data_IF_271653403798
#
_entry.id   IF_271653403798
#
_cell.length_a   1.000
_cell.length_b   1.000
_cell.length_c   1.000
_cell.angle_alpha   90.00
_cell.angle_beta   90.00
_cell.angle_gamma   90.00
#
_symmetry.space_group_name_H-M   'P 1'
#
loop_
_entity.id
_entity.type
_entity.pdbx_description
1 polymer ?
#
# COMPACT_ATOMS: atom_id res chain seq x y z
N UNK A 1 -27.25 13.86 -11.39
CA UNK A 1 -27.16 13.47 -9.51
C UNK A 1 -25.70 13.09 -9.65
N UNK A 2 -24.65 13.56 -8.80
CA UNK A 2 -23.86 12.96 -8.54
C UNK A 2 -23.57 11.39 -8.00
N UNK A 3 -22.50 11.18 -8.31
CA UNK A 3 -22.54 9.58 -7.55
C UNK A 3 -22.46 9.27 -6.05
N UNK A 4 -22.73 8.42 -5.51
CA UNK A 4 -22.70 8.15 -4.08
C UNK A 4 -21.60 7.53 -3.66
N UNK A 5 -20.60 7.52 -2.54
CA UNK A 5 -19.78 6.70 -2.75
C UNK A 5 -19.56 6.46 -1.18
N UNK A 6 -19.70 5.52 -0.15
CA UNK A 6 -19.33 4.61 0.88
C UNK A 6 -18.12 4.59 1.29
N UNK A 7 -17.30 5.08 1.85
CA UNK A 7 -16.16 4.82 2.56
C UNK A 7 -16.38 3.97 3.75
N UNK A 8 -15.74 2.32 4.50
CA UNK A 8 -15.88 1.79 5.15
C UNK A 8 -14.85 1.38 5.79
N UNK A 9 -14.54 2.02 6.99
CA UNK A 9 -13.34 2.08 7.74
C UNK A 9 -12.94 3.40 7.53
N UNK A 10 -11.94 3.92 8.65
CA UNK A 10 -11.93 5.79 8.86
C UNK A 10 -9.96 5.27 9.22
N UNK A 11 -9.47 4.19 8.64
CA UNK A 11 -8.13 4.17 9.14
C UNK A 11 -7.48 5.31 7.72
N UNK A 12 -6.18 5.82 7.82
CA UNK A 12 -5.23 6.38 7.51
C UNK A 12 -5.72 6.63 5.90
N UNK A 13 -5.65 5.47 4.93
CA UNK A 13 -7.07 5.10 3.57
C UNK A 13 -7.42 5.45 3.57
N UNK A 14 -9.12 5.39 4.31
CA UNK A 14 -9.98 5.50 3.76
C UNK A 14 -10.38 7.29 4.21
N UNK A 15 -9.85 7.82 5.37
CA UNK A 15 -9.84 9.23 5.21
C UNK A 15 -8.92 10.16 4.22
N UNK A 16 -8.23 8.86 3.17
CA UNK A 16 -7.62 9.21 1.87
C UNK A 16 -8.58 9.88 1.10
N UNK A 17 -9.66 8.27 0.53
CA UNK A 17 -10.35 8.22 0.01
C UNK A 17 -11.42 9.46 0.12
N UNK A 18 -11.64 9.64 1.72
CA UNK A 18 -12.55 10.46 1.57
C UNK A 18 -12.36 11.95 1.36
N UNK A 19 -11.51 12.30 1.55
CA UNK A 19 -10.11 13.59 0.74
C UNK A 19 -10.17 13.17 -0.70
N UNK A 20 -10.51 12.43 -1.17
CA UNK A 20 -9.87 12.71 -2.70
C UNK A 20 -11.37 12.19 -3.69
N UNK A 21 -12.25 11.54 -3.23
CA UNK A 21 -13.63 11.89 -3.51
C UNK A 21 -14.26 12.80 -3.67
N UNK A 22 -14.14 13.56 -2.23
CA UNK A 22 -14.94 14.78 -1.60
C UNK A 22 -14.85 16.22 -2.78
N UNK A 23 -12.91 16.07 -2.82
CA UNK A 23 -13.02 17.14 -4.08
C UNK A 23 -13.59 17.37 -4.96
N UNK A 24 -14.20 16.27 -5.58
CA UNK A 24 -14.97 15.72 -6.89
C UNK A 24 -16.50 16.63 -6.81
N UNK A 25 -16.41 17.21 -7.84
CA UNK A 25 -17.86 17.48 -8.05
C UNK A 25 -18.96 16.57 -7.85
N UNK A 26 -18.47 15.73 -8.87
CA UNK A 26 -19.60 14.54 -9.03
C UNK A 26 -20.10 13.25 -8.26
N UNK A 27 -19.29 13.54 -7.02
CA UNK A 27 -19.30 12.57 -5.67
C UNK A 27 -19.87 13.04 -4.50
N UNK A 28 -20.99 12.22 -3.83
CA UNK A 28 -21.46 12.32 -2.30
C UNK A 28 -20.61 11.30 -1.82
N UNK A 29 -19.94 11.74 -0.63
CA UNK A 29 -19.17 10.92 0.19
C UNK A 29 -20.11 10.82 1.96
N UNK A 30 -19.58 9.48 1.85
CA UNK A 30 -20.41 8.70 3.22
C UNK A 30 -19.55 7.88 3.89
N UNK A 31 -19.03 8.28 5.17
CA UNK A 31 -17.94 7.24 6.02
C UNK A 31 -18.45 6.67 7.14
N UNK A 32 -17.96 5.56 6.89
CA UNK A 32 -18.41 4.87 8.68
C UNK A 32 -17.18 3.66 8.63
N UNK A 33 -17.39 3.47 9.81
CA UNK A 33 -16.09 2.81 11.12
C UNK A 33 -16.75 2.54 12.20
N UNK A 34 -16.62 1.48 12.66
CA UNK A 34 -16.96 0.78 13.91
C UNK A 34 -16.73 1.35 15.18
N UNK A 35 -15.32 1.88 15.23
CA UNK A 35 -15.10 2.87 16.11
C UNK A 35 -15.94 4.14 16.15
N UNK A 36 -16.11 5.32 17.31
CA UNK A 36 -16.62 6.07 17.21
C UNK A 36 -15.55 7.03 16.89
N UNK A 37 -15.64 7.71 15.94
CA UNK A 37 -14.95 9.10 15.12
C UNK A 37 -15.39 10.18 15.03
N UNK A 38 -14.28 11.06 15.20
CA UNK A 38 -14.78 12.92 14.84
C UNK A 38 -14.34 13.11 13.62
N UNK A 39 -15.05 14.07 12.78
CA UNK A 39 -15.01 14.60 11.21
C UNK A 39 -13.93 15.29 11.36
N UNK A 40 -14.00 16.30 12.62
CA UNK A 40 -13.68 17.42 12.85
C UNK A 40 -12.18 17.56 13.18
N UNK A 41 -11.58 16.09 14.06
CA UNK A 41 -10.62 15.82 14.87
C UNK A 41 -9.41 14.81 13.85
N UNK A 42 -10.36 13.61 12.63
CA UNK A 42 -9.39 12.85 12.70
C UNK A 42 -9.56 13.13 10.88
N UNK A 43 -10.49 13.98 10.24
CA UNK A 43 -10.24 14.72 9.04
C UNK A 43 -9.86 15.95 9.33
N UNK A 44 -8.74 16.10 8.68
CA UNK A 44 -7.73 17.61 8.20
C UNK A 44 -8.49 18.18 7.20
N UNK A 45 -9.67 18.57 7.17
CA UNK A 45 -11.11 18.53 6.30
C UNK A 45 -11.17 20.33 6.49
N UNK A 46 -10.00 21.16 6.44
CA UNK A 46 -10.11 22.54 6.25
C UNK A 46 -10.62 22.89 5.10
N UNK A 47 -11.29 21.93 3.90
CA UNK A 47 -11.76 22.55 2.59
C UNK A 47 -13.39 22.18 3.09
N UNK A 48 -13.55 24.07 2.91
CA UNK A 48 -14.98 24.39 3.41
C UNK A 48 -15.45 24.36 2.10
N UNK A 49 -16.82 23.55 1.94
CA UNK A 49 -17.38 23.03 0.93
C UNK A 49 -17.62 21.91 0.63
N UNK A 50 -16.87 20.92 0.92
CA UNK A 50 -16.98 19.39 0.93
C UNK A 50 -18.23 18.48 1.62
N UNK A 51 -19.03 17.72 1.52
CA UNK A 51 -19.76 17.14 1.84
C UNK A 51 -19.49 15.64 2.39
N UNK A 52 -19.15 15.41 2.94
CA UNK A 52 -18.58 14.50 3.80
C UNK A 52 -19.79 13.46 4.94
N UNK A 53 -20.70 13.10 4.86
CA UNK A 53 -21.39 12.36 5.81
C UNK A 53 -21.08 11.43 6.10
N UNK A 54 -20.92 11.24 8.34
CA UNK A 54 -20.32 10.49 8.94
C UNK A 54 -21.64 9.63 9.17
N UNK A 55 -22.05 8.29 9.11
CA UNK A 55 -22.86 7.14 9.12
C UNK A 55 -22.74 6.84 10.52
N UNK A 56 -23.52 6.86 11.33
CA UNK A 56 -23.78 5.89 12.61
C UNK A 56 -23.97 4.18 12.31
N UNK A 57 -24.47 3.71 11.08
CA UNK A 57 -24.52 2.92 10.76
C UNK A 57 -23.90 2.30 9.68
N UNK A 58 -23.49 0.72 9.53
CA UNK A 58 -23.05 0.63 8.07
C UNK A 58 -23.79 0.40 7.12
N UNK A 59 -25.07 -0.29 7.44
CA UNK A 59 -26.19 -0.01 6.18
C UNK A 59 -26.80 1.40 6.35
N UNK A 60 -26.61 2.35 7.18
CA UNK A 60 -26.86 3.87 6.54
C UNK A 60 -25.76 4.37 5.93
N UNK A 61 -24.63 3.82 5.46
CA UNK A 61 -23.66 4.17 5.11
C UNK A 61 -23.58 3.77 3.73
N UNK A 62 -23.69 2.18 3.49
CA UNK A 62 -23.80 1.37 1.98
C UNK A 62 -24.98 0.95 1.16
N UNK A 63 -26.29 1.69 1.90
CA UNK A 63 -27.59 1.00 1.35
C UNK A 63 -27.99 1.16 -0.14
N UNK A 64 -27.30 2.68 -0.09
CA UNK A 64 -27.78 3.78 -1.19
C UNK A 64 -26.72 4.35 -2.07
N UNK A 65 -25.48 3.70 -1.81
CA UNK A 65 -24.15 3.80 -2.35
C UNK A 65 -24.31 3.46 -3.87
N UNK A 66 -23.48 3.82 -4.83
CA UNK A 66 -22.92 3.63 -6.12
C UNK A 66 -21.47 2.75 -6.01
N UNK A 67 -21.14 3.54 -5.11
CA UNK A 67 -20.08 2.66 -5.05
C UNK A 67 -19.28 2.50 -3.39
N UNK A 68 -19.22 1.07 -2.84
CA UNK A 68 -18.52 1.18 -1.86
C UNK A 68 -16.95 0.53 -1.37
N UNK A 69 -16.25 1.34 -1.33
CA UNK A 69 -14.69 0.89 -0.56
C UNK A 69 -14.64 0.38 0.52
N UNK A 70 -14.02 -0.73 0.93
CA UNK A 70 -13.72 -1.05 1.99
C UNK A 70 -12.17 -1.15 2.27
N UNK A 71 -11.68 -0.14 3.81
CA UNK A 71 -10.80 0.46 3.60
C UNK A 71 -10.52 -0.21 4.68
N UNK A 72 -10.82 -1.22 5.74
CA UNK A 72 -10.73 -2.05 6.96
C UNK A 72 -9.21 -3.14 6.54
N UNK A 73 -8.67 -3.35 8.09
CA UNK A 73 -7.23 -4.33 7.99
C UNK A 73 -7.99 -5.50 7.37
N UNK A 74 -7.16 -6.03 7.13
CA UNK A 74 -6.91 -7.47 5.48
C UNK A 74 -7.56 -8.51 6.32
N UNK A 75 -7.57 -8.68 7.97
CA UNK A 75 -8.12 -9.88 8.18
C UNK A 75 -9.62 -9.69 8.73
N UNK A 76 -10.11 -8.24 8.77
CA UNK A 76 -11.70 -8.26 8.68
C UNK A 76 -12.05 -7.97 7.06
N UNK A 77 -11.57 -7.68 6.15
CA UNK A 77 -11.97 -7.31 4.98
C UNK A 77 -12.66 -8.57 4.29
N UNK A 78 -13.04 -9.83 4.43
CA UNK A 78 -13.94 -10.55 3.66
C UNK A 78 -15.04 -10.70 4.59
N UNK A 79 -14.91 -10.55 6.03
CA UNK A 79 -16.25 -10.23 6.47
C UNK A 79 -16.86 -9.11 6.28
N UNK A 80 -16.37 -7.97 6.24
CA UNK A 80 -16.90 -6.94 5.78
C UNK A 80 -17.20 -6.45 4.46
N UNK A 81 -16.87 -7.46 3.46
CA UNK A 81 -17.39 -7.24 2.32
C UNK A 81 -18.62 -8.20 1.84
N UNK A 82 -18.72 -9.43 2.51
CA UNK A 82 -19.81 -9.95 2.76
C UNK A 82 -20.98 -9.20 3.47
N UNK A 83 -20.86 -8.69 4.30
CA UNK A 83 -21.44 -7.69 5.01
C UNK A 83 -22.03 -6.29 4.19
N UNK A 84 -21.41 -5.99 3.31
CA UNK A 84 -21.78 -4.83 2.44
C UNK A 84 -22.53 -5.34 1.37
N UNK A 85 -21.91 -6.42 0.76
CA UNK A 85 -22.73 -7.08 -0.10
C UNK A 85 -24.57 -7.66 0.03
N UNK A 86 -24.81 -7.72 1.09
CA UNK A 86 -26.24 -8.01 1.49
C UNK A 86 -26.94 -7.00 1.48
N UNK A 87 -26.35 -5.68 1.75
CA UNK A 87 -26.71 -4.40 2.15
C UNK A 87 -27.15 -3.89 0.56
N UNK A 88 -26.32 -3.65 -0.08
CA UNK A 88 -25.41 -3.08 -1.13
C UNK A 88 -27.02 -2.93 -2.13
N UNK A 89 -27.49 -1.73 -2.71
CA UNK A 89 -28.05 -1.78 -3.86
C UNK A 89 -27.77 -2.75 -5.15
N UNK A 90 -28.61 -3.02 -5.70
CA UNK A 90 -27.69 -4.22 -7.12
C UNK A 90 -27.72 -2.55 -8.03
N UNK A 91 -26.79 -3.46 -9.03
CA UNK A 91 -26.38 -2.51 -9.78
C UNK A 91 -24.58 -1.47 -9.07
N UNK A 92 -24.27 -1.59 -7.77
CA UNK A 92 -23.62 -1.12 -7.00
C UNK A 92 -22.45 -1.51 -7.31
N UNK A 93 -21.47 -0.91 -6.69
CA UNK A 93 -19.78 -1.28 -7.01
C UNK A 93 -19.26 -1.88 -5.99
N UNK A 94 -18.79 -2.90 -5.87
CA UNK A 94 -17.63 -2.99 -4.36
C UNK A 94 -16.20 -3.04 -4.13
N UNK A 95 -15.46 -2.13 -4.12
CA UNK A 95 -13.71 -2.09 -4.26
C UNK A 95 -13.34 -2.42 -2.33
N UNK A 96 -12.02 -3.28 -2.99
CA UNK A 96 -11.44 -3.81 -2.17
C UNK A 96 -9.19 -3.03 -2.48
N UNK A 97 -8.75 -2.56 -1.54
CA UNK A 97 -7.92 -2.40 -1.39
C UNK A 97 -6.61 -2.64 -1.01
N UNK A 98 -6.86 -3.99 -0.25
CA UNK A 98 -5.76 -4.47 0.27
C UNK A 98 -4.66 -4.79 0.07
N UNK A 99 -3.69 -4.82 0.44
CA UNK A 99 -2.31 -5.44 -0.13
C UNK A 99 -1.54 -6.83 -0.27
N UNK A 100 -2.60 -7.78 0.20
CA UNK A 100 -2.74 -9.21 0.01
C UNK A 100 -3.48 -9.49 -0.47
N UNK A 101 -3.63 -10.66 -1.47
CA UNK A 101 -5.32 -11.19 -2.22
C UNK A 101 -5.53 -12.28 -2.47
N UNK A 102 -4.90 -13.28 -2.25
CA UNK A 102 -5.30 -14.26 -2.43
C UNK A 102 -6.75 -14.85 -2.45
N UNK A 103 -6.98 -14.50 -0.48
CA UNK A 103 -8.07 -15.21 0.14
C UNK A 103 -9.37 -14.17 0.08
N UNK A 104 -9.06 -12.29 -0.44
CA UNK A 104 -10.30 -11.96 -0.67
C UNK A 104 -10.14 -11.83 -1.96
N UNK A 105 -9.73 -12.66 -2.74
CA UNK A 105 -9.79 -12.66 -4.20
C UNK A 105 -10.96 -13.21 -5.02
N UNK A 106 -10.71 -14.92 -3.74
CA UNK A 106 -11.93 -15.88 -3.48
C UNK A 106 -13.22 -15.82 -2.91
N UNK A 107 -13.44 -14.74 -2.31
CA UNK A 107 -14.29 -13.81 -1.38
C UNK A 107 -15.19 -12.97 -1.91
N UNK A 108 -14.72 -12.32 -3.10
CA UNK A 108 -14.82 -11.51 -4.21
C UNK A 108 -15.81 -12.33 -5.23
N UNK A 109 -15.14 -13.39 -5.85
CA UNK A 109 -15.80 -14.47 -6.82
C UNK A 109 -17.53 -14.75 -6.45
N UNK A 110 -17.30 -14.82 -5.16
CA UNK A 110 -18.37 -15.11 -4.47
C UNK A 110 -19.81 -14.27 -4.25
N UNK A 111 -19.13 -13.55 -4.46
CA UNK A 111 -20.21 -11.91 -4.56
C UNK A 111 -21.49 -12.02 -6.16
N UNK A 112 -23.00 -11.73 -5.80
CA UNK A 112 -23.66 -11.95 -6.44
C UNK A 112 -23.31 -11.24 -8.28
N UNK A 113 -23.51 -11.61 -9.43
CA UNK A 113 -23.50 -10.82 -10.41
C UNK A 113 -24.08 -9.47 -10.31
N UNK A 114 -25.26 -9.01 -9.55
CA UNK A 114 -26.16 -8.23 -9.26
C UNK A 114 -24.98 -6.97 -8.83
N UNK A 115 -24.03 -7.19 -8.40
CA UNK A 115 -22.79 -6.60 -7.90
C UNK A 115 -21.58 -6.35 -8.77
N UNK A 116 -20.85 -4.91 -9.10
CA UNK A 116 -19.81 -5.13 -9.65
C UNK A 116 -18.33 -5.27 -8.38
N UNK A 117 -17.85 -6.25 -8.61
CA UNK A 117 -16.79 -6.44 -7.74
C UNK A 117 -15.24 -5.92 -8.63
N UNK A 118 -14.48 -5.13 -7.56
CA UNK A 118 -13.14 -4.39 -7.83
C UNK A 118 -12.02 -4.82 -6.78
N UNK A 119 -11.02 -5.42 -7.20
CA UNK A 119 -9.72 -5.40 -6.51
C UNK A 119 -8.71 -4.90 -6.84
N UNK A 120 -8.58 -3.69 -6.16
CA UNK A 120 -7.44 -3.04 -6.84
C UNK A 120 -6.44 -2.87 -5.52
N UNK A 121 -5.30 -2.54 -5.82
CA UNK A 121 -4.08 -2.40 -4.94
C UNK A 121 -3.47 -0.84 -5.36
N UNK A 122 -3.95 -0.05 -4.75
CA UNK A 122 -2.85 1.59 -4.51
C UNK A 122 -1.28 1.55 -4.35
N UNK A 123 -0.34 1.63 -5.42
CA UNK A 123 1.02 1.67 -4.76
C UNK A 123 1.36 3.02 -4.18
N UNK A 124 0.72 3.39 -3.42
CA UNK A 124 0.96 4.79 -2.58
C UNK A 124 0.02 4.96 -1.09
N UNK A 125 1.16 5.37 -0.13
CA UNK A 125 -0.01 5.43 1.28
C UNK A 125 -0.68 6.61 1.30
N UNK A 126 -1.42 6.75 2.24
CA UNK A 126 -2.03 8.01 2.87
C UNK A 126 -1.24 9.05 2.96
N UNK A 127 -0.01 9.72 2.71
CA UNK A 127 0.63 10.71 2.84
C UNK A 127 0.80 11.55 1.23
N UNK A 128 0.38 10.47 0.43
CA UNK A 128 0.36 10.81 -1.31
C UNK A 128 -0.67 11.98 -1.14
N UNK A 129 -0.50 13.53 -1.46
CA UNK A 129 -1.03 14.22 -1.89
C UNK A 129 -2.08 14.32 -2.44
N UNK A 130 -2.38 13.69 -3.71
CA UNK A 130 -3.12 13.08 -4.80
C UNK A 130 -2.45 11.67 -5.28
N UNK A 131 -3.84 11.79 -6.66
CA UNK A 131 -3.44 10.37 -7.21
C UNK A 131 -2.46 10.58 -8.50
N UNK A 132 -2.26 11.70 -8.70
CA UNK A 132 -1.45 11.99 -10.20
C UNK A 132 0.11 11.73 -10.02
N UNK A 133 0.18 10.71 -10.97
CA UNK A 133 1.48 9.75 -11.25
C UNK A 133 1.39 8.85 -10.38
N UNK A 134 0.47 8.14 -9.79
CA UNK A 134 0.66 7.16 -9.01
C UNK A 134 0.40 6.12 -9.75
N UNK A 135 0.21 4.46 -9.29
CA UNK A 135 -0.01 3.07 -9.65
C UNK A 135 -0.98 2.93 -8.73
N UNK A 136 -2.22 2.46 -9.93
CA UNK A 136 -2.87 1.18 -9.11
C UNK A 136 -2.76 -0.36 -9.77
N UNK A 137 -2.54 -1.26 -9.27
CA UNK A 137 -3.00 -2.38 -9.35
C UNK A 137 -4.01 -3.04 -9.31
N UNK A 138 -5.03 -3.62 -11.04
CA UNK A 138 -5.95 -3.82 -10.52
C UNK A 138 -5.93 -5.77 -11.00
N UNK A 139 -6.41 -6.59 -10.46
CA UNK A 139 -6.84 -8.27 -10.39
C UNK A 139 -7.74 -7.96 -11.07
N UNK A 140 -8.08 -8.39 -11.87
CA UNK A 140 -9.52 -8.92 -12.65
C UNK A 140 -10.38 -9.65 -12.31
N UNK A 141 -11.58 -9.72 -11.97
CA UNK A 141 -13.03 -10.30 -10.98
C UNK A 141 -13.24 -11.36 -12.04
N UNK A 142 -13.82 -10.86 -13.03
CA UNK A 142 -15.03 -11.23 -14.51
C UNK A 142 -14.33 -10.79 -15.16
N UNK A 143 -14.73 -9.36 -15.38
CA UNK A 143 -14.86 -8.37 -17.05
C UNK A 143 -13.32 -7.35 -16.71
N UNK A 144 -12.09 -7.98 -17.32
CA UNK A 144 -11.14 -7.12 -17.19
C UNK A 144 -11.51 -5.73 -17.69
N UNK A 145 -11.90 -5.80 -18.77
CA UNK A 145 -12.12 -4.32 -19.95
C UNK A 145 -12.93 -3.06 -19.22
N UNK A 146 -14.27 -4.05 -18.16
CA UNK A 146 -15.67 -3.57 -17.96
C UNK A 146 -14.66 -2.92 -16.39
N UNK A 147 -14.32 -3.69 -15.60
CA UNK A 147 -13.33 -3.21 -14.33
C UNK A 147 -12.30 -2.48 -14.48
N UNK A 148 -11.58 -2.85 -15.79
CA UNK A 148 -10.82 -1.63 -15.85
C UNK A 148 -10.63 -0.12 -16.42
N UNK A 149 -12.02 0.11 -17.27
CA UNK A 149 -12.82 1.15 -17.37
C UNK A 149 -12.95 1.95 -15.96
N UNK A 150 -13.80 1.34 -15.12
CA UNK A 150 -14.36 1.62 -14.13
C UNK A 150 -13.55 2.11 -12.91
N UNK A 151 -12.08 1.32 -12.83
CA UNK A 151 -11.36 1.88 -12.12
C UNK A 151 -10.90 2.77 -12.91
N UNK A 152 -10.27 3.33 -13.86
CA UNK A 152 -9.55 4.03 -14.74
C UNK A 152 -10.95 5.55 -14.55
N UNK A 153 -12.39 5.54 -14.52
CA UNK A 153 -12.71 6.64 -14.69
C UNK A 153 -12.76 7.05 -12.93
N UNK A 154 -12.99 6.37 -12.28
CA UNK A 154 -12.62 6.75 -10.59
C UNK A 154 -11.06 7.23 -10.48
N UNK A 155 -10.05 6.74 -11.08
CA UNK A 155 -8.86 7.40 -10.73
C UNK A 155 -8.22 7.42 -12.29
N UNK A 156 -8.39 8.75 -12.97
CA UNK A 156 -7.95 9.15 -14.21
C UNK A 156 -6.76 9.35 -14.14
N UNK A 157 -6.11 10.30 -13.27
CA UNK A 157 -4.99 10.59 -12.91
C UNK A 157 -3.91 9.32 -12.62
N UNK A 158 -4.16 8.52 -12.17
CA UNK A 158 -3.12 6.85 -12.02
C UNK A 158 -2.91 6.50 -13.01
N UNK A 159 -1.69 5.17 -12.93
CA UNK A 159 -1.53 4.85 -13.78
C UNK A 159 -2.04 3.47 -13.33
N UNK A 160 -3.30 2.75 -14.10
CA UNK A 160 -4.18 1.25 -14.02
C UNK A 160 -2.91 0.56 -14.74
N UNK A 161 -2.82 -0.45 -13.74
CA UNK A 161 -1.86 -1.83 -14.06
C UNK A 161 -2.43 -3.13 -13.98
N UNK A 162 -2.68 -3.51 -14.33
CA UNK A 162 -3.66 -5.14 -14.70
C UNK A 162 -2.84 -6.15 -14.47
N UNK A 163 -2.98 -7.13 -12.91
CA UNK A 163 -2.23 -7.96 -12.70
C UNK A 163 -3.18 -9.46 -12.87
N UNK A 164 -2.16 -10.44 -13.85
CA UNK A 164 -2.96 -11.41 -14.50
C UNK A 164 -3.71 -12.04 -13.43
N UNK A 165 -3.51 -12.29 -12.50
CA UNK A 165 -3.84 -12.85 -10.77
C UNK A 165 -3.49 -12.60 -9.49
N UNK A 166 -4.29 -13.18 -8.23
CA UNK A 166 -4.11 -12.67 -7.15
C UNK A 166 -2.77 -13.36 -6.85
N UNK A 167 -2.55 -14.57 -6.79
CA UNK A 167 -1.06 -15.38 -6.37
C UNK A 167 0.10 -14.65 -7.27
N UNK A 168 0.08 -14.40 -8.10
CA UNK A 168 1.45 -13.50 -9.02
C UNK A 168 0.79 -12.31 -8.04
N UNK A 169 -0.14 -11.58 -8.14
CA UNK A 169 0.22 -10.36 -7.09
C UNK A 169 0.80 -10.45 -6.02
N UNK A 170 0.75 -11.47 -5.15
CA UNK A 170 1.11 -11.92 -3.40
C UNK A 170 2.65 -12.00 -4.07
N UNK A 171 2.99 -12.57 -4.78
CA UNK A 171 4.44 -13.00 -4.98
C UNK A 171 5.38 -11.47 -5.42
N UNK A 172 5.02 -10.90 -5.92
CA UNK A 172 5.41 -9.46 -6.75
C UNK A 172 5.34 -8.76 -4.98
N UNK A 173 3.87 -8.74 -4.35
CA UNK A 173 3.93 -7.71 -3.07
C UNK A 173 4.99 -8.23 -1.92
N UNK A 174 4.97 -9.44 -1.63
CA UNK A 174 6.20 -10.33 -0.97
C UNK A 174 7.54 -9.93 -1.37
N UNK A 175 8.08 -9.32 -2.67
CA UNK A 175 9.58 -8.84 -2.99
C UNK A 175 8.99 -7.33 -2.72
N UNK A 176 8.37 -6.96 -3.33
CA UNK A 176 8.58 -5.04 -3.05
C UNK A 176 7.61 -4.38 -2.23
N UNK A 177 7.04 -5.00 -1.13
CA UNK A 177 6.95 -4.81 -0.02
C UNK A 177 7.22 -5.41 1.16
N UNK A 178 6.75 -7.02 0.97
CA UNK A 178 6.91 -7.76 2.27
C UNK A 178 8.86 -7.93 2.48
N UNK A 179 9.74 -7.66 1.38
CA UNK A 179 11.20 -8.15 2.04
C UNK A 179 11.76 -6.63 2.34
N UNK A 180 10.83 -5.34 1.55
CA UNK A 180 11.66 -4.19 2.06
C UNK A 180 10.76 -3.71 3.70
N UNK A 181 9.95 -4.44 3.71
CA UNK A 181 9.30 -3.72 5.47
C UNK A 181 10.14 -4.95 6.45
N UNK A 182 10.51 -6.21 6.05
CA UNK A 182 11.09 -6.99 6.70
C UNK A 182 12.78 -6.80 6.94
N UNK A 183 13.53 -6.29 5.82
CA UNK A 183 15.03 -5.67 6.23
C UNK A 183 14.68 -4.61 6.65
N UNK A 184 14.17 -3.60 6.66
CA UNK A 184 13.87 -2.39 7.31
C UNK A 184 13.25 -2.35 9.06
N UNK A 185 12.79 -3.53 9.16
CA UNK A 185 12.16 -3.34 10.85
C UNK A 185 14.08 -4.25 11.01
N UNK A 186 13.90 -5.64 10.56
CA UNK A 186 15.90 -5.46 10.79
C UNK A 186 16.56 -4.97 11.53
N UNK A 187 16.64 -4.36 10.38
CA UNK A 187 18.12 -2.98 10.78
C UNK A 187 17.38 -1.84 11.79
N UNK A 188 16.02 -1.98 11.94
CA UNK A 188 15.80 -0.43 13.21
C UNK A 188 15.86 -1.20 14.06
N UNK A 189 15.50 -2.64 14.30
CA UNK A 189 15.64 -3.51 15.30
C UNK A 189 17.03 -3.75 15.84
N UNK A 190 17.56 -3.60 14.93
CA UNK A 190 19.17 -3.91 14.88
C UNK A 190 20.10 -2.53 15.84
N UNK A 191 19.35 -1.40 15.26
CA UNK A 191 20.03 0.05 15.57
C UNK A 191 18.94 0.52 16.90
N UNK A 192 18.26 -0.21 17.44
CA UNK A 192 17.28 0.64 18.38
C UNK A 192 17.65 0.95 19.80
N UNK A 193 18.95 0.07 20.18
CA UNK A 193 19.88 1.14 21.16
C UNK A 193 20.94 2.14 20.99
N UNK A 194 20.42 2.10 19.80
CA UNK A 194 21.86 3.11 19.19
C UNK A 194 21.24 4.79 19.47
N UNK A 195 22.53 5.75 19.40
CA UNK A 195 21.67 7.16 19.67
C UNK A 195 21.82 7.56 18.02
N UNK A 196 20.61 7.32 17.28
CA UNK A 196 20.57 8.08 16.04
C UNK A 196 20.10 8.59 15.35
N UNK A 197 19.88 10.28 16.82
CA UNK A 197 20.33 11.61 16.14
C UNK A 197 21.87 11.90 16.56
N UNK A 198 22.41 11.07 17.00
CA UNK A 198 24.06 11.18 17.28
C UNK A 198 24.80 10.47 15.54
N UNK A 199 24.27 9.46 15.18
CA UNK A 199 24.83 8.38 13.88
C UNK A 199 24.26 9.75 12.66
N UNK A 200 22.95 10.08 12.59
CA UNK A 200 22.37 11.18 11.49
C UNK A 200 23.47 12.38 10.96
N UNK A 201 23.77 12.95 12.43
CA UNK A 201 24.72 13.95 12.76
C UNK A 201 26.39 13.35 12.08
N UNK A 202 26.91 12.55 11.78
CA UNK A 202 28.23 11.72 11.54
C UNK A 202 27.33 11.34 10.09
N UNK A 203 26.69 11.06 9.33
CA UNK A 203 25.68 10.37 8.79
C UNK A 203 26.38 11.00 7.40
N UNK A 204 27.07 10.54 5.97
CA UNK A 204 26.45 10.48 4.65
C UNK A 204 25.19 10.33 3.97
N UNK A 205 25.11 10.20 3.11
CA UNK A 205 23.87 10.04 2.47
C UNK A 205 23.34 9.04 2.42
N UNK A 206 23.69 7.99 2.13
CA UNK A 206 23.58 6.79 2.34
C UNK A 206 22.29 6.12 3.71
N UNK A 207 23.48 6.32 4.78
CA UNK A 207 23.19 6.08 5.61
C UNK A 207 21.31 6.98 6.40
N UNK A 208 21.37 8.16 6.14
CA UNK A 208 20.61 9.46 6.32
C UNK A 208 18.92 8.90 5.32
N UNK A 209 18.85 8.47 3.82
CA UNK A 209 18.32 7.52 3.06
C UNK A 209 17.50 6.31 3.75
N UNK A 210 18.43 5.62 4.56
CA UNK A 210 18.04 4.17 4.88
C UNK A 210 17.39 4.69 6.19
N UNK A 211 17.60 5.58 6.48
CA UNK A 211 17.20 6.20 7.89
C UNK A 211 15.89 6.28 7.87
N UNK A 212 15.34 7.46 7.26
CA UNK A 212 14.14 8.14 6.29
C UNK A 212 12.96 6.90 6.15
N UNK A 213 14.07 5.75 5.40
CA UNK A 213 12.99 4.65 4.87
C UNK A 213 12.62 3.77 5.93
N UNK A 214 13.30 3.56 7.08
CA UNK A 214 13.05 2.75 8.49
C UNK A 214 12.29 3.55 9.09
N UNK A 215 12.25 4.60 9.27
CA UNK A 215 11.46 5.46 10.45
C UNK A 215 10.16 5.62 9.31
N UNK A 216 9.89 6.28 8.53
CA UNK A 216 9.01 5.87 8.01
C UNK A 216 7.58 4.99 7.82
N UNK A 217 8.52 3.78 7.54
CA UNK A 217 8.00 2.34 7.92
C UNK A 217 7.31 2.64 8.93
N UNK A 218 7.97 2.67 10.43
CA UNK A 218 7.66 2.50 11.55
C UNK A 218 6.48 3.77 12.06
N UNK A 219 6.23 4.34 11.55
CA UNK A 219 4.78 5.94 11.81
C UNK A 219 3.42 4.77 11.08
N UNK A 220 3.88 3.58 10.19
CA UNK A 220 2.69 2.79 9.74
C UNK A 220 2.03 2.31 11.16
N UNK A 221 0.73 1.53 11.12
CA UNK A 221 -0.03 1.01 12.06
C UNK A 221 0.37 -0.47 12.44
N UNK A 222 1.18 -1.02 13.45
CA UNK A 222 1.72 -2.29 13.71
C UNK A 222 0.79 -3.25 13.42
N UNK A 223 -0.49 -3.43 12.84
CA UNK A 223 -1.50 -4.24 12.58
C UNK A 223 -1.40 -4.42 11.10
N UNK A 224 -1.04 -3.34 10.58
CA UNK A 224 -1.56 -3.03 9.01
C UNK A 224 0.47 -4.04 8.54
N UNK A 225 1.55 -3.31 9.40
CA UNK A 225 2.63 -4.38 9.17
C UNK A 225 2.73 -5.75 9.42
N UNK A 226 2.43 -6.03 10.46
CA UNK A 226 1.96 -7.52 10.95
C UNK A 226 1.02 -7.95 9.79
N UNK A 227 0.15 -7.85 9.20
CA UNK A 227 -0.67 -8.18 8.27
C UNK A 227 0.06 -8.43 7.09
N UNK A 228 0.78 -7.53 6.77
CA UNK A 228 1.36 -7.59 5.51
C UNK A 228 2.34 -8.69 5.23
N UNK A 229 3.62 -8.55 6.67
CA UNK A 229 4.21 -9.56 7.01
C UNK A 229 3.71 -11.16 7.08
N UNK A 230 2.31 -11.16 7.73
CA UNK A 230 2.06 -12.44 8.30
C UNK A 230 1.50 -13.49 7.40
N UNK A 231 0.37 -12.16 6.89
CA UNK A 231 -1.00 -12.98 5.77
C UNK A 231 -0.58 -13.20 4.68
N UNK A 232 1.08 -12.94 4.00
CA UNK A 232 0.92 -13.08 2.54
C UNK A 232 2.15 -14.00 2.85
N UNK A 233 1.48 -15.43 1.55
CA UNK A 233 1.96 -16.68 1.91
C UNK A 233 2.71 -16.97 1.04
N UNK A 234 3.85 -16.29 0.32
CA UNK A 234 4.47 -15.95 -0.93
C UNK A 234 5.68 -15.70 -0.35
N UNK A 235 6.02 -14.36 0.79
CA UNK A 235 6.80 -13.92 1.03
C UNK A 235 7.84 -14.96 2.30
N UNK A 236 7.09 -16.19 3.23
CA UNK A 236 8.65 -17.19 3.70
C UNK A 236 9.25 -17.60 2.98
N UNK A 237 9.19 -17.77 1.52
CA UNK A 237 10.07 -18.60 0.60
C UNK A 237 11.17 -17.65 0.13
N UNK A 238 10.88 -16.18 0.10
CA UNK A 238 12.06 -15.49 -0.16
C UNK A 238 12.93 -14.88 1.17
N UNK A 239 11.93 -14.81 2.66
CA UNK A 239 12.97 -14.83 3.43
C UNK A 239 13.83 -15.78 4.13
N UNK A 240 13.30 -17.19 3.21
CA UNK A 240 14.33 -17.89 3.32
C UNK A 240 15.87 -17.55 3.12
N UNK A 241 15.84 -17.39 1.47
CA UNK A 241 16.62 -17.07 0.90
C UNK A 241 17.33 -15.83 1.16
N UNK A 242 16.56 -14.99 1.75
CA UNK A 242 17.63 -14.01 2.21
C UNK A 242 18.19 -14.08 3.56
N UNK A 243 18.18 -15.25 4.45
CA UNK A 243 18.59 -15.14 5.71
C UNK A 243 19.97 -16.44 4.98
N UNK A 244 19.66 -17.41 4.47
CA UNK A 244 20.92 -17.94 3.48
C UNK A 244 21.94 -17.55 3.21
N UNK A 245 21.48 -16.07 2.26
CA UNK A 245 22.41 -15.09 1.57
C UNK A 245 23.04 -14.42 2.49
N UNK A 246 22.38 -13.44 3.86
CA UNK A 246 22.99 -13.11 4.98
C UNK A 246 23.79 -13.92 5.81
N UNK A 247 23.82 -15.07 5.90
CA UNK A 247 25.24 -16.06 6.44
C UNK A 247 25.73 -16.07 5.83
N UNK A 248 25.91 -16.60 4.79
CA UNK A 248 26.73 -16.56 3.23
C UNK A 248 27.44 -15.29 3.62
N UNK A 249 26.89 -14.47 3.46
CA UNK A 249 27.94 -12.67 3.28
C UNK A 249 28.33 -12.57 4.63
N UNK A 250 27.61 -12.95 6.03
CA UNK A 250 28.29 -12.57 7.18
C UNK A 250 29.84 -13.69 7.35
N UNK A 251 30.13 -14.96 6.82
CA UNK A 251 30.66 -15.42 6.76
C UNK A 251 32.24 -14.99 5.92
N UNK A 252 31.71 -14.76 4.86
CA UNK A 252 32.07 -13.95 3.68
C UNK A 252 33.45 -12.86 4.53
N UNK A 253 32.59 -12.08 5.48
CA UNK A 253 33.07 -11.35 5.70
C UNK A 253 34.52 -11.10 7.28
N UNK A 254 33.42 -12.69 7.87
CA UNK A 254 34.57 -13.08 9.32
C UNK A 254 36.09 -13.72 8.64
N UNK A 255 35.96 -14.59 7.67
CA UNK A 255 36.65 -15.61 7.30
C UNK A 255 38.09 -14.63 6.52
N UNK A 256 37.80 -13.78 5.70
CA UNK A 256 38.39 -12.89 5.30
C UNK A 256 39.76 -13.55 4.01
N UNK A 257 38.72 -13.99 3.28
CA UNK A 257 39.84 -14.86 2.05
C UNK A 257 39.97 -14.66 0.86
N UNK A 258 39.56 -12.85 0.45
CA UNK A 258 39.47 -12.13 -1.18
C UNK A 258 38.54 -12.76 -1.58
N UNK A 259 37.24 -14.01 -1.41
CA UNK A 259 36.46 -13.99 -2.02
C UNK A 259 35.10 -13.03 -1.64
N UNK A 260 35.07 -12.33 -0.92
CA UNK A 260 34.38 -11.25 -0.34
C UNK A 260 34.22 -10.40 -1.82
N UNK A 261 35.18 -9.62 -2.31
CA UNK A 261 35.35 -8.98 -3.68
C UNK A 261 34.79 -9.46 -4.85
N UNK A 262 34.77 -10.65 -4.91
CA UNK A 262 34.74 -11.71 -6.06
C UNK A 262 33.01 -12.05 -6.01
N UNK A 263 32.68 -11.93 -4.86
CA UNK A 263 31.38 -11.82 -4.27
C UNK A 263 30.48 -10.77 -4.61
N UNK A 264 31.12 -9.38 -4.50
CA UNK A 264 30.52 -8.05 -4.74
C UNK A 264 30.52 -8.06 -6.19
N UNK A 265 32.06 -8.40 -6.51
CA UNK A 265 31.87 -8.37 -8.30
C UNK A 265 30.57 -9.61 -8.96
N UNK A 266 30.52 -10.32 -8.44
CA UNK A 266 29.79 -11.14 -9.47
C UNK A 266 27.89 -10.79 -9.17
N UNK A 267 27.46 -9.91 -7.98
CA UNK A 267 26.29 -9.51 -7.85
C UNK A 267 26.30 -7.88 -8.49
N UNK A 268 27.30 -7.30 -8.74
CA UNK A 268 27.51 -6.19 -9.74
C UNK A 268 27.32 -6.59 -11.39
N UNK A 269 27.79 -7.77 -11.54
CA UNK A 269 28.03 -7.91 -12.92
C UNK A 269 26.34 -8.62 -13.41
N UNK A 270 25.51 -8.78 -12.76
CA UNK A 270 24.45 -9.47 -12.35
C UNK A 270 23.02 -8.36 -12.26
N UNK A 271 23.41 -7.84 -11.83
CA UNK A 271 22.54 -6.49 -12.13
C UNK A 271 22.97 -5.38 -13.26
N UNK A 272 24.26 -5.04 -13.52
CA UNK A 272 24.92 -4.18 -14.60
C UNK A 272 24.51 -4.82 -16.11
N UNK A 273 24.21 -6.11 -15.89
CA UNK A 273 23.69 -6.64 -17.57
C UNK A 273 22.01 -6.63 -17.57
N UNK A 274 21.07 -5.86 -16.33
CA UNK A 274 19.74 -5.69 -16.76
C UNK A 274 19.51 -4.15 -16.38
N UNK A 275 20.37 -3.52 -16.06
CA UNK A 275 20.36 -2.10 -15.98
C UNK A 275 21.62 -1.33 -15.70
N UNK A 276 21.69 0.00 -15.93
CA UNK A 276 22.53 0.86 -16.03
C UNK A 276 22.31 1.27 -14.81
N UNK A 277 23.50 0.78 -13.77
CA UNK A 277 23.26 1.00 -12.09
C UNK A 277 23.69 2.85 -12.00
N UNK A 278 24.93 3.23 -12.58
CA UNK A 278 25.25 4.40 -12.07
C UNK A 278 24.24 5.41 -12.18
N UNK A 279 23.31 5.59 -12.91
CA UNK A 279 22.44 6.57 -12.61
C UNK A 279 21.59 6.37 -11.55
N UNK A 280 21.46 5.20 -10.50
CA UNK A 280 20.89 5.38 -9.31
C UNK A 280 21.98 6.15 -8.42
N UNK A 281 22.99 5.94 -8.39
CA UNK A 281 23.86 6.83 -7.58
C UNK A 281 23.80 8.81 -7.75
N UNK A 282 23.58 9.17 -8.90
CA UNK A 282 23.12 10.46 -9.67
C UNK A 282 21.94 10.69 -8.59
N UNK A 283 20.48 9.94 -9.18
CA UNK A 283 19.41 10.12 -8.67
C UNK A 283 19.02 9.85 -7.28
N UNK A 284 19.73 9.30 -6.42
CA UNK A 284 20.16 9.35 -4.91
C UNK A 284 20.82 10.56 -4.26
N UNK A 285 21.71 11.66 -4.85
CA UNK A 285 22.18 12.77 -4.84
C UNK A 285 21.47 13.74 -4.99
N UNK A 286 20.48 13.55 -6.10
CA UNK A 286 19.37 14.66 -6.50
C UNK A 286 17.62 14.37 -5.28
N UNK A 287 17.78 13.28 -5.09
CA UNK A 287 16.95 13.29 -4.06
C UNK A 287 17.21 13.85 -2.41
N UNK A 288 18.41 13.68 -2.44
CA UNK A 288 18.98 14.60 -1.35
C UNK A 288 18.74 16.16 -1.11
N UNK A 289 19.59 16.36 -2.26
CA UNK A 289 19.70 18.07 -3.01
C UNK A 289 18.34 18.58 -2.84
N UNK A 290 17.30 17.70 -2.79
CA UNK A 290 15.61 18.55 -3.02
C UNK A 290 15.39 18.20 -1.40
N UNK A 291 15.25 17.01 -0.67
CA UNK A 291 15.04 17.78 0.47
C UNK A 291 15.68 18.38 1.58
N UNK A 292 17.01 19.00 1.13
CA UNK A 292 17.96 20.22 1.68
C UNK A 292 16.83 21.26 1.59
N UNK A 293 16.79 21.73 -0.17
CA UNK A 293 15.99 22.76 -0.50
C UNK A 293 14.55 23.24 0.17
N UNK A 294 14.32 22.26 0.97
CA UNK A 294 12.67 22.22 1.40
C UNK A 294 12.71 22.94 2.95
N UNK A 295 14.32 22.99 3.50
CA UNK A 295 14.06 23.11 4.91
C UNK A 295 14.49 24.92 4.85
#
# INVERSE_FOLDING_TARGET
MGKSVAIVGAGKMGLWFCNYFSRKNNYNVSLYDKRKFSLDIDLDLKVKGHRITACKTLDQCVKNADIVIICVPIKTTVSVINKCARIMKKGACIVEITSVKTDIFKSLLKIPDSLTTLSIHPMFGPGAKNSRNTKILMIPIRNEIKEQKLVKSMFNESKVIVIKDSKYHDRIMAIILGMVYYVNLLLATTLCNENIPLLKKFSGTTFYLQTLLFESILTDNSSLIGSLLADNKELPTYLKKYNAESTELLNLITKDNGNLEKRINKIRKNYSNKKNINSSYEKMYSIISKLHSQK
#
